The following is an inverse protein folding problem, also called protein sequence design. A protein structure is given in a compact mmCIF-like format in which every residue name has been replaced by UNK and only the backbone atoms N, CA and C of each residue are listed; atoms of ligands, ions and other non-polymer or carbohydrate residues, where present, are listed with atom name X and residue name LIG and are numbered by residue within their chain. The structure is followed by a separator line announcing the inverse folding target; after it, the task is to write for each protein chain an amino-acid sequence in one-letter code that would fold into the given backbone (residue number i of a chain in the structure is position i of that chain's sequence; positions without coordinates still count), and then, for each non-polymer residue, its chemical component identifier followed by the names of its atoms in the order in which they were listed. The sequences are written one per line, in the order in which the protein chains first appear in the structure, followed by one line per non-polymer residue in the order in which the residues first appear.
data_IF_782755640296
#
_entry.id   IF_782755640296
#
_cell.length_a   1.000
_cell.length_b   1.000
_cell.length_c   1.000
_cell.angle_alpha   90.00
_cell.angle_beta   90.00
_cell.angle_gamma   90.00
#
_symmetry.space_group_name_H-M   'P 1'
#
loop_
_entity.id
_entity.type
_entity.pdbx_description
1 polymer ?
#
# COMPACT_ATOMS: atom_id res chain seq x y z
N UNK A 1 -3.60 9.74 9.06
CA UNK A 1 -4.34 8.30 9.21
C UNK A 1 -5.69 8.22 8.18
N UNK A 2 -6.82 8.96 8.73
CA UNK A 2 -8.33 9.35 8.35
C UNK A 2 -7.92 9.91 6.66
N UNK A 3 -6.73 10.38 5.91
CA UNK A 3 -7.18 10.80 4.64
C UNK A 3 -6.52 9.71 3.81
N UNK A 4 -5.19 8.70 4.43
CA UNK A 4 -5.00 7.16 4.00
C UNK A 4 -5.94 6.45 3.83
N UNK A 5 -6.89 6.49 4.83
CA UNK A 5 -8.17 5.36 4.98
C UNK A 5 -9.19 5.81 3.53
N UNK A 6 -9.48 7.25 3.75
CA UNK A 6 -10.34 7.82 2.95
C UNK A 6 -9.33 7.56 1.53
N UNK A 7 -8.37 8.07 1.00
CA UNK A 7 -7.80 7.51 -0.39
C UNK A 7 -7.97 6.42 -0.62
N UNK A 8 -7.40 4.78 0.08
CA UNK A 8 -7.98 4.31 -0.08
C UNK A 8 -9.15 3.47 -0.70
N UNK A 9 -10.44 3.91 -0.11
CA UNK A 9 -11.52 3.55 -0.14
C UNK A 9 -12.18 3.90 -1.44
N UNK A 10 -11.69 4.95 -2.00
CA UNK A 10 -11.47 5.55 -3.18
C UNK A 10 -10.62 5.31 -4.08
N UNK A 11 -9.55 4.01 -3.74
CA UNK A 11 -8.72 3.38 -4.99
C UNK A 11 -8.02 4.91 -5.60
N UNK A 12 -7.84 6.22 -5.12
CA UNK A 12 -6.65 7.20 -5.19
C UNK A 12 -5.41 6.55 -4.95
N UNK A 13 -5.05 6.17 -6.16
CA UNK A 13 -3.47 5.88 -5.64
C UNK A 13 -2.54 6.86 -5.63
N UNK A 14 -2.37 7.88 -6.31
CA UNK A 14 -2.02 9.30 -6.20
C UNK A 14 -1.60 9.74 -4.27
N UNK A 15 -3.08 10.02 -4.00
CA UNK A 15 -3.35 10.61 -3.04
C UNK A 15 -2.70 9.52 -1.74
N UNK A 16 -2.69 8.10 -2.07
CA UNK A 16 -2.28 7.12 -1.11
C UNK A 16 -0.78 7.25 -1.35
N UNK A 17 -0.24 7.83 -2.61
CA UNK A 17 1.15 7.52 -2.43
C UNK A 17 1.52 9.42 -1.51
N UNK A 18 1.20 10.22 -1.94
CA UNK A 18 1.01 11.13 -1.19
C UNK A 18 1.02 11.55 0.82
N UNK A 19 0.30 10.78 0.83
CA UNK A 19 -0.01 10.51 2.45
C UNK A 19 1.11 9.72 2.84
N UNK A 20 1.06 8.58 2.72
CA UNK A 20 2.15 7.50 2.67
C UNK A 20 4.05 8.23 2.69
N UNK A 21 4.17 9.10 1.40
CA UNK A 21 5.57 10.07 1.57
C UNK A 21 5.92 10.71 2.52
N UNK A 22 4.39 11.70 2.81
CA UNK A 22 4.37 12.38 4.17
C UNK A 22 4.60 11.75 5.81
N UNK A 23 4.44 10.73 5.51
CA UNK A 23 3.85 10.15 6.86
C UNK A 23 5.93 9.80 6.89
N UNK A 24 6.34 9.08 5.76
CA UNK A 24 7.90 8.82 5.93
C UNK A 24 8.74 10.13 6.00
N UNK A 25 8.28 11.32 5.44
CA UNK A 25 8.80 12.51 5.67
C UNK A 25 8.83 13.07 7.10
N UNK A 26 8.00 12.82 8.02
CA UNK A 26 7.93 13.01 9.00
C UNK A 26 8.63 12.11 9.94
N UNK A 27 8.89 11.00 10.10
CA UNK A 27 9.77 9.86 10.55
C UNK A 27 11.08 10.33 10.15
N UNK A 28 11.44 10.54 9.34
CA UNK A 28 12.38 11.26 8.84
C UNK A 28 13.15 12.33 9.41
N UNK A 29 12.27 13.65 9.73
CA UNK A 29 12.74 14.45 9.94
C UNK A 29 12.90 14.61 11.60
N UNK A 30 11.75 13.30 12.11
CA UNK A 30 12.11 13.31 14.26
C UNK A 30 13.28 12.81 13.94
N UNK A 31 13.81 11.93 13.70
CA UNK A 31 15.51 10.99 13.69
C UNK A 31 16.74 12.26 13.60
N UNK A 32 16.02 13.27 12.85
CA UNK A 32 17.21 14.67 12.64
C UNK A 32 17.73 14.72 14.40
N UNK A 33 17.10 15.00 15.23
CA UNK A 33 16.77 15.55 16.60
C UNK A 33 16.00 15.30 17.68
N UNK A 34 16.08 13.67 17.63
CA UNK A 34 14.66 13.13 18.75
C UNK A 34 14.70 13.41 20.19
N UNK A 35 13.71 13.84 20.77
CA UNK A 35 13.20 13.15 22.09
C UNK A 35 12.48 12.20 22.32
N UNK A 36 11.96 11.88 23.53
CA UNK A 36 11.97 10.73 23.75
C UNK A 36 10.05 11.19 23.32
N UNK A 37 9.39 11.88 23.47
CA UNK A 37 7.78 11.72 22.97
C UNK A 37 7.81 12.16 21.40
N UNK A 38 9.16 12.66 20.85
CA UNK A 38 9.55 12.69 19.22
C UNK A 38 9.45 10.81 18.87
N UNK A 39 10.77 10.03 19.80
CA UNK A 39 10.76 8.69 19.63
C UNK A 39 9.57 7.87 19.38
N UNK A 40 8.25 8.11 20.31
CA UNK A 40 6.92 7.90 20.47
C UNK A 40 6.54 7.89 19.28
N UNK A 41 6.31 9.00 18.41
CA UNK A 41 5.31 9.73 17.58
C UNK A 41 6.38 8.92 16.29
N UNK A 42 7.34 8.22 16.08
CA UNK A 42 8.19 7.88 14.88
C UNK A 42 7.78 6.22 15.29
N UNK A 43 8.16 5.82 16.04
CA UNK A 43 6.95 4.63 16.50
C UNK A 43 6.00 3.98 16.03
N UNK A 44 4.67 5.18 15.88
CA UNK A 44 3.85 5.27 15.68
C UNK A 44 3.65 5.31 14.22
N UNK A 45 4.80 5.87 13.88
CA UNK A 45 4.40 6.20 12.29
C UNK A 45 4.77 4.82 11.63
N UNK A 46 5.87 4.16 11.82
CA UNK A 46 5.93 2.75 11.48
C UNK A 46 5.54 1.58 11.60
N UNK A 47 4.89 1.55 13.17
CA UNK A 47 3.60 0.68 13.61
C UNK A 47 2.58 0.98 12.55
N UNK A 48 2.44 2.31 12.01
CA UNK A 48 0.99 2.37 11.39
C UNK A 48 1.21 2.28 9.89
N UNK A 49 2.20 2.65 9.48
CA UNK A 49 2.36 2.78 8.41
C UNK A 49 3.23 1.27 7.56
N UNK A 50 4.00 0.49 8.14
CA UNK A 50 4.39 -1.27 8.37
C UNK A 50 3.75 -2.48 8.75
N UNK A 51 3.09 -2.39 9.46
CA UNK A 51 2.52 -3.35 9.94
C UNK A 51 0.75 -3.03 9.55
N UNK A 52 0.26 -2.00 10.38
CA UNK A 52 -1.70 -2.00 10.29
C UNK A 52 -1.80 -1.60 9.08
N UNK A 53 -1.15 -0.76 8.32
CA UNK A 53 -1.68 0.43 6.85
C UNK A 53 -1.16 -1.51 5.47
N UNK A 54 -0.47 -1.76 5.79
CA UNK A 54 0.14 -2.39 4.77
C UNK A 54 0.19 -3.65 4.80
N UNK A 55 -0.31 -4.68 6.27
CA UNK A 55 -0.53 -5.92 6.22
C UNK A 55 -2.23 -6.05 6.43
N UNK A 56 -3.06 -5.49 6.97
CA UNK A 56 -4.18 -5.50 7.41
C UNK A 56 -4.98 -4.40 5.96
N UNK A 57 -5.06 -2.93 6.43
CA UNK A 57 -5.53 -2.41 5.60
C UNK A 57 -6.04 -2.39 3.88
N UNK A 58 -4.49 -2.52 3.45
CA UNK A 58 -4.54 -2.64 2.24
C UNK A 58 -4.78 -4.29 1.09
N UNK A 59 -5.00 -5.38 2.22
CA UNK A 59 -5.11 -7.07 1.88
C UNK A 59 -6.69 -6.52 1.92
N UNK A 60 -6.85 -6.30 2.94
CA UNK A 60 -8.86 -6.06 2.94
C UNK A 60 -9.26 -5.36 2.74
N UNK A 61 -8.80 -4.17 1.81
CA UNK A 61 -9.60 -3.20 0.56
C UNK A 61 -9.21 -4.10 -0.73
N UNK A 62 -8.15 -4.85 -1.05
CA UNK A 62 -7.75 -5.62 -2.32
C UNK A 62 -9.02 -6.62 -2.28
N UNK A 63 -9.12 -7.53 -1.27
CA UNK A 63 -10.25 -8.61 -1.09
C UNK A 63 -11.38 -8.43 -1.27
N UNK A 64 -11.68 -7.11 -0.29
CA UNK A 64 -13.34 -7.02 -0.53
C UNK A 64 -13.94 -6.15 -2.06
N UNK A 65 -12.54 -5.97 -2.88
CA UNK A 65 -12.68 -5.32 -4.49
C UNK A 65 -12.84 -6.99 -5.56
N UNK A 66 -12.39 -7.77 -5.37
CA UNK A 66 -11.49 -9.43 -5.99
C UNK A 66 -13.09 -9.79 -6.73
N UNK A 67 -13.96 -9.27 -5.93
CA UNK A 67 -15.12 -10.07 -6.43
C UNK A 67 -16.07 -9.02 -8.14
N UNK A 68 -15.51 -7.85 -7.90
CA UNK A 68 -15.57 -6.73 -8.94
C UNK A 68 -15.05 -7.32 -10.07
N UNK A 69 -14.13 -8.28 -10.21
CA UNK A 69 -13.74 -8.44 -11.17
C UNK A 69 -14.49 -8.96 -12.38
N UNK A 70 -13.90 -9.48 -13.75
CA UNK A 70 -14.34 -9.86 -14.98
C UNK A 70 -14.23 -11.49 -14.48
N UNK A 71 -13.03 -11.62 -13.99
CA UNK A 71 -13.27 -13.13 -13.41
C UNK A 71 -12.56 -13.11 -11.94
N UNK A 72 -13.82 -13.26 -11.11
CA UNK A 72 -13.32 -13.07 -9.40
C UNK A 72 -11.97 -14.01 -9.73
N UNK A 73 -11.24 -13.93 -8.85
CA UNK A 73 -10.51 -14.41 -7.49
C UNK A 73 -10.16 -14.60 -6.37
N UNK A 74 -9.14 -15.15 -5.70
CA UNK A 74 -9.07 -15.35 -4.11
C UNK A 74 -7.90 -14.14 -4.06
N UNK A 75 -7.50 -13.53 -3.07
CA UNK A 75 -6.54 -12.75 -2.68
C UNK A 75 -5.03 -13.53 -2.91
N UNK A 76 -4.96 -14.25 -2.71
CA UNK A 76 -3.99 -15.46 -2.69
C UNK A 76 -3.40 -15.71 -4.45
N UNK A 77 -4.07 -15.69 -5.36
CA UNK A 77 -4.36 -15.80 -6.51
C UNK A 77 -4.08 -14.62 -7.32
N UNK A 78 -4.33 -12.88 -7.03
CA UNK A 78 -4.21 -11.94 -7.08
C UNK A 78 -2.47 -11.96 -7.12
N UNK A 79 -2.53 -11.87 -5.78
CA UNK A 79 -0.43 -11.69 -5.22
C UNK A 79 0.07 -12.46 -5.97
N UNK A 80 0.06 -13.67 -6.03
CA UNK A 80 0.78 -14.57 -7.57
C UNK A 80 0.46 -14.27 -8.57
N UNK A 81 -0.06 -13.50 -9.03
CA UNK A 81 -0.25 -13.05 -10.48
C UNK A 81 0.20 -12.26 -10.80
N UNK A 82 0.41 -10.81 -9.79
CA UNK A 82 0.91 -9.36 -9.69
C UNK A 82 2.26 -9.46 -9.44
N UNK A 83 2.93 -10.61 -8.61
CA UNK A 83 4.26 -10.98 -8.26
C UNK A 83 5.19 -11.66 -9.06
N UNK A 84 4.63 -12.73 -9.79
CA UNK A 84 5.15 -13.49 -10.91
C UNK A 84 5.44 -12.64 -12.28
N UNK A 85 5.00 -11.34 -12.35
CA UNK A 85 5.12 -11.05 -13.73
C UNK A 85 4.38 -11.67 -14.97
N UNK A 86 3.97 -12.69 -14.63
CA UNK A 86 3.13 -14.01 -15.39
C UNK A 86 2.71 -13.16 -16.83
N UNK A 87 2.83 -13.99 -17.82
CA UNK A 87 1.56 -13.10 -19.12
C UNK A 87 0.01 -13.01 -18.56
N UNK A 88 -0.31 -13.99 -17.80
CA UNK A 88 -1.35 -14.01 -17.53
C UNK A 88 -1.48 -12.48 -16.25
N UNK A 89 -0.66 -11.73 -15.99
CA UNK A 89 -0.63 -10.73 -15.43
C UNK A 89 -1.04 -9.53 -16.55
N UNK A 90 -0.64 -9.69 -17.93
CA UNK A 90 -0.52 -8.79 -19.20
C UNK A 90 -2.55 -8.80 -19.50
N UNK A 91 -2.78 -10.11 -19.73
CA UNK A 91 -4.08 -10.27 -19.94
C UNK A 91 -5.34 -9.89 -18.73
N UNK A 92 -5.05 -10.08 -17.95
CA UNK A 92 -5.95 -9.69 -16.17
C UNK A 92 -5.89 -7.94 -16.68
N UNK A 93 -4.30 -6.97 -16.92
CA UNK A 93 -4.81 -5.49 -17.01
C UNK A 93 -5.84 -4.84 -18.17
N UNK A 94 -6.24 -6.11 -19.03
CA UNK A 94 -7.28 -5.72 -19.70
C UNK A 94 -8.70 -5.07 -19.10
N UNK A 95 -8.85 -5.45 -17.76
CA UNK A 95 -9.73 -5.40 -16.89
C UNK A 95 -9.44 -4.33 -16.05
N UNK A 96 -10.37 -3.21 -16.24
CA UNK A 96 -9.97 -2.06 -15.21
C UNK A 96 -10.29 -2.30 -14.28
N UNK A 97 -10.81 -2.83 -13.62
CA UNK A 97 -10.70 -2.76 -11.63
C UNK A 97 -9.71 -3.87 -11.49
N UNK A 98 -8.90 -4.75 -12.20
CA UNK A 98 -7.56 -5.16 -11.98
C UNK A 98 -6.86 -4.13 -12.02
N UNK A 99 -6.64 -3.59 -12.74
CA UNK A 99 -5.57 -2.75 -13.58
C UNK A 99 -5.48 -1.75 -12.44
N UNK A 100 -6.88 -0.97 -11.97
CA UNK A 100 -6.60 -0.47 -10.34
C UNK A 100 -6.59 -0.62 -9.24
N UNK A 101 -6.87 -1.98 -9.09
CA UNK A 101 -6.15 -2.92 -7.55
C UNK A 101 -4.37 -3.50 -7.64
N UNK A 102 -3.96 -3.53 -9.11
CA UNK A 102 -2.72 -3.80 -9.92
C UNK A 102 -1.90 -2.50 -9.00
N UNK A 103 -2.80 -1.36 -9.86
CA UNK A 103 -1.82 -0.10 -9.52
C UNK A 103 -1.66 0.34 -8.06
N UNK A 104 -2.62 0.27 -6.95
CA UNK A 104 -2.95 0.35 -5.68
C UNK A 104 -1.69 -0.13 -4.88
N UNK A 105 -1.35 -2.06 -5.45
CA UNK A 105 -0.72 -2.95 -4.69
C UNK A 105 0.51 -2.08 -5.03
N UNK A 106 0.92 -1.97 -6.15
CA UNK A 106 2.02 -1.44 -6.41
C UNK A 106 2.59 -0.60 -5.66
N UNK A 107 1.82 0.20 -5.37
CA UNK A 107 2.37 1.85 -4.79
C UNK A 107 2.58 1.71 -3.48
N UNK A 108 1.62 0.69 -2.97
CA UNK A 108 1.94 -0.01 -1.46
C UNK A 108 3.36 -0.54 -1.35
N UNK A 109 3.33 -1.57 -2.00
CA UNK A 109 4.53 -2.56 -2.61
C UNK A 109 5.37 -1.76 -2.42
N UNK A 110 5.82 -0.50 -3.00
CA UNK A 110 7.09 0.21 -3.55
C UNK A 110 7.13 1.12 -2.35
N UNK A 111 6.26 1.61 -1.66
CA UNK A 111 6.28 2.35 -0.22
C UNK A 111 7.27 1.34 0.66
N UNK A 112 6.33 0.28 0.77
CA UNK A 112 7.15 -0.99 1.78
C UNK A 112 8.78 -1.45 1.24
N UNK A 113 8.54 -2.04 -0.47
CA UNK A 113 10.05 -1.75 -0.14
C UNK A 113 11.53 -1.02 -0.26
N UNK A 114 11.26 0.46 -0.44
CA UNK A 114 11.97 1.09 -0.45
C UNK A 114 12.49 1.68 0.75
N UNK A 115 11.98 1.48 1.58
CA UNK A 115 12.35 1.62 3.30
C UNK A 115 12.78 -0.19 3.72
N UNK A 116 12.62 -1.49 3.15
CA UNK A 116 13.70 -2.23 3.89
C UNK A 116 14.95 -2.34 3.55
N UNK A 117 15.23 -1.82 2.30
CA UNK A 117 16.19 -1.27 1.63
C UNK A 117 17.34 -0.80 2.20
N UNK A 118 17.32 0.06 2.91
CA UNK A 118 18.18 0.87 3.90
C UNK A 118 19.51 1.16 2.27
N UNK A 119 18.92 1.94 1.76
CA UNK A 119 20.06 2.93 1.48
C UNK A 119 19.53 4.60 1.13
#
# INVERSE_FOLDING_TARGET
MIKLLKYTYLMDTEKIKEELDLLWFRYGEILKNPNWDDLNEARSILYLTGNFYCEKVVPEAIERRLHLLEKPMSLLEFLTVIDSGSEKRSEMRKDRMFSKLENFYLVVKNFKNNFVGGK
#
